data_IF_066789853151
#
_entry.id   IF_066789853151
#
_cell.length_a   1.000
_cell.length_b   1.000
_cell.length_c   1.000
_cell.angle_alpha   90.00
_cell.angle_beta   90.00
_cell.angle_gamma   90.00
#
_symmetry.space_group_name_H-M   'P 1'
#
loop_
_entity.id
_entity.type
_entity.pdbx_description
1 polymer ?
#
# COMPACT_ATOMS: atom_id res chain seq x y z
N UNK A 1 -24.70 -75.66 -8.18
CA UNK A 1 -23.21 -74.87 -7.44
C UNK A 1 -22.63 -74.22 -7.75
N UNK A 2 -22.16 -72.81 -8.04
CA UNK A 2 -21.38 -72.02 -8.53
C UNK A 2 -21.12 -71.53 -7.85
N UNK A 3 -20.22 -71.00 -7.26
CA UNK A 3 -20.11 -69.60 -6.82
C UNK A 3 -19.98 -68.42 -6.78
N UNK A 4 -20.54 -67.53 -6.33
CA UNK A 4 -20.54 -66.27 -7.08
C UNK A 4 -19.36 -65.18 -5.98
N UNK A 5 -18.36 -65.18 -6.72
CA UNK A 5 -17.46 -63.39 -5.79
C UNK A 5 -17.77 -62.14 -5.55
N UNK A 6 -18.15 -61.94 -4.57
CA UNK A 6 -17.79 -60.41 -4.17
C UNK A 6 -16.88 -60.02 -4.49
N UNK A 7 -16.41 -58.59 -4.97
CA UNK A 7 -15.57 -57.98 -4.97
C UNK A 7 -15.88 -56.81 -3.90
N UNK A 8 -15.01 -56.53 -2.92
CA UNK A 8 -14.46 -55.79 -1.32
C UNK A 8 -14.99 -54.21 -2.35
N UNK A 9 -15.76 -53.59 -1.43
CA UNK A 9 -15.82 -52.30 -1.49
C UNK A 9 -14.53 -51.37 -0.53
N UNK A 10 -13.74 -50.95 -1.47
CA UNK A 10 -12.35 -50.21 -1.09
C UNK A 10 -13.25 -48.68 -0.82
N UNK A 11 -13.28 -48.70 0.47
CA UNK A 11 -13.82 -47.33 1.19
C UNK A 11 -12.12 -46.54 0.78
N UNK A 12 -12.34 -46.15 -0.16
CA UNK A 12 -11.55 -44.63 -0.66
C UNK A 12 -11.76 -43.99 0.04
N UNK A 13 -10.93 -43.34 1.05
CA UNK A 13 -10.31 -41.94 1.93
C UNK A 13 -10.94 -41.00 1.63
N UNK A 14 -11.97 -40.40 2.39
CA UNK A 14 -12.17 -39.03 2.90
C UNK A 14 -10.79 -38.24 2.27
N UNK A 15 -10.72 -37.37 1.41
CA UNK A 15 -9.90 -36.68 0.68
C UNK A 15 -9.87 -35.33 1.91
N UNK A 16 -8.94 -35.38 2.59
CA UNK A 16 -8.86 -34.15 3.65
C UNK A 16 -9.40 -32.68 2.70
N UNK A 17 -9.73 -32.09 3.93
CA UNK A 17 -10.80 -30.65 3.19
C UNK A 17 -9.15 -30.26 3.31
N UNK A 18 -8.82 -29.80 2.09
CA UNK A 18 -7.94 -28.25 1.35
C UNK A 18 -8.09 -27.34 2.73
N UNK A 19 -7.55 -26.87 3.49
CA UNK A 19 -7.64 -25.99 4.88
C UNK A 19 -7.61 -24.59 3.93
N UNK A 20 -7.99 -23.72 4.64
CA UNK A 20 -8.04 -22.73 3.45
C UNK A 20 -6.78 -21.72 3.09
N UNK A 21 -7.14 -21.57 1.65
CA UNK A 21 -5.89 -20.97 1.38
C UNK A 21 -6.21 -19.40 1.44
N UNK A 22 -5.57 -18.60 2.34
CA UNK A 22 -5.91 -17.20 2.74
C UNK A 22 -4.41 -16.89 3.47
N UNK A 23 -4.00 -15.38 3.26
CA UNK A 23 -2.75 -15.01 3.33
C UNK A 23 -2.76 -14.45 5.02
N UNK A 24 -3.63 -14.84 5.80
CA UNK A 24 -3.63 -15.04 6.89
C UNK A 24 -3.34 -16.28 7.59
N UNK A 25 -3.28 -17.02 6.75
CA UNK A 25 -2.78 -18.35 7.03
C UNK A 25 -1.65 -18.47 6.91
N UNK A 26 -0.76 -18.63 7.72
CA UNK A 26 0.85 -18.47 8.19
C UNK A 26 1.34 -19.91 7.45
N UNK A 27 0.40 -21.08 7.52
CA UNK A 27 1.17 -22.27 6.43
C UNK A 27 1.15 -21.86 5.08
N UNK A 28 0.89 -20.73 4.11
CA UNK A 28 0.76 -20.09 2.88
C UNK A 28 2.40 -20.11 3.37
N UNK A 29 2.74 -19.03 4.03
CA UNK A 29 4.07 -18.61 4.12
C UNK A 29 5.07 -19.68 4.69
N UNK A 30 4.84 -20.63 4.89
CA UNK A 30 5.87 -21.48 5.62
C UNK A 30 6.96 -21.89 4.94
N UNK A 31 6.71 -22.40 3.55
CA UNK A 31 7.57 -22.99 2.33
C UNK A 31 8.83 -21.78 2.57
N UNK A 32 8.27 -20.51 2.29
CA UNK A 32 9.38 -19.69 2.11
C UNK A 32 10.31 -18.96 3.51
N UNK A 33 9.65 -19.33 4.94
CA UNK A 33 10.69 -18.93 6.20
C UNK A 33 11.93 -20.26 6.35
N UNK A 34 11.83 -21.10 5.25
CA UNK A 34 12.73 -21.85 5.21
C UNK A 34 14.30 -21.52 3.72
N UNK A 35 13.56 -20.84 3.15
CA UNK A 35 14.50 -20.01 1.72
C UNK A 35 15.07 -18.65 2.64
N UNK A 36 16.07 -18.68 3.00
CA UNK A 36 17.11 -17.54 3.03
C UNK A 36 16.30 -16.27 1.96
N UNK A 37 16.16 -14.71 2.86
CA UNK A 37 15.58 -13.82 2.50
C UNK A 37 17.35 -13.27 2.60
N UNK A 38 17.51 -13.31 0.85
CA UNK A 38 18.69 -13.11 0.19
C UNK A 38 19.63 -11.73 1.04
N UNK A 39 21.00 -11.55 2.09
CA UNK A 39 21.31 -10.73 2.59
C UNK A 39 22.35 -10.03 1.06
N UNK A 40 22.07 -10.91 0.11
CA UNK A 40 23.04 -9.98 -1.17
C UNK A 40 22.26 -9.21 -2.30
N UNK A 41 22.85 -8.53 -1.74
CA UNK A 41 22.63 -7.02 -3.05
C UNK A 41 22.20 -7.83 -4.68
N UNK A 42 21.03 -7.98 -4.87
CA UNK A 42 20.46 -8.36 -5.76
C UNK A 42 20.56 -7.63 -7.12
N UNK A 43 22.25 -7.54 -8.63
CA UNK A 43 22.19 -6.44 -9.43
C UNK A 43 20.95 -6.49 -10.20
N UNK A 44 20.85 -4.70 -9.95
CA UNK A 44 19.67 -3.76 -10.90
C UNK A 44 19.36 -4.17 -12.21
N UNK A 45 18.21 -5.06 -12.23
CA UNK A 45 17.80 -5.28 -13.43
C UNK A 45 17.20 -4.56 -14.38
N UNK A 46 18.37 -3.72 -14.76
CA UNK A 46 17.62 -2.88 -15.90
C UNK A 46 16.33 -2.82 -16.60
N UNK A 47 15.85 -3.97 -16.68
CA UNK A 47 14.44 -4.20 -17.46
C UNK A 47 13.33 -3.34 -16.19
N UNK A 48 13.21 -3.37 -15.13
CA UNK A 48 12.48 -2.79 -14.12
C UNK A 48 12.14 -1.11 -14.31
N UNK A 49 13.16 -0.34 -14.71
CA UNK A 49 12.89 1.21 -14.96
C UNK A 49 13.05 1.45 -16.12
N UNK A 50 12.14 1.54 -17.26
CA UNK A 50 12.44 2.03 -19.35
C UNK A 50 14.09 3.00 -18.81
N UNK A 51 14.76 2.49 -19.41
CA UNK A 51 15.96 3.20 -20.09
C UNK A 51 15.44 4.39 -21.48
N UNK A 52 14.32 4.12 -21.69
CA UNK A 52 13.59 5.17 -21.86
C UNK A 52 12.10 5.62 -21.91
N UNK A 53 11.17 6.70 -21.89
CA UNK A 53 10.25 6.45 -21.93
C UNK A 53 9.17 5.30 -22.27
N UNK A 54 8.61 4.74 -21.64
CA UNK A 54 7.69 3.68 -22.85
C UNK A 54 5.89 3.72 -22.61
N UNK A 55 5.46 3.48 -23.75
CA UNK A 55 4.23 3.90 -23.81
C UNK A 55 3.82 2.90 -24.46
N UNK A 56 2.24 2.89 -24.29
CA UNK A 56 1.42 1.38 -24.50
C UNK A 56 1.49 -0.19 -24.05
N UNK A 57 0.60 -1.10 -24.03
CA UNK A 57 0.91 -2.48 -23.45
C UNK A 57 1.74 -3.04 -24.68
N UNK A 58 2.83 -3.46 -24.00
CA UNK A 58 4.04 -4.45 -24.68
C UNK A 58 4.41 -4.96 -23.67
N UNK A 59 4.38 -5.90 -22.86
CA UNK A 59 5.13 -7.12 -21.78
C UNK A 59 5.96 -8.17 -22.82
N UNK A 60 6.59 -8.53 -22.10
CA UNK A 60 7.55 -9.66 -22.95
C UNK A 60 6.45 -10.91 -23.67
N UNK A 61 6.82 -11.88 -24.77
CA UNK A 61 6.31 -12.87 -25.57
C UNK A 61 5.61 -13.47 -24.47
N UNK A 62 6.94 -14.02 -23.74
CA UNK A 62 6.51 -15.12 -22.94
C UNK A 62 5.55 -14.93 -21.52
N UNK A 63 5.48 -13.67 -21.56
CA UNK A 63 4.37 -13.11 -20.26
C UNK A 63 3.19 -12.44 -20.72
N UNK A 64 3.08 -12.22 -22.16
CA UNK A 64 1.58 -11.89 -22.96
C UNK A 64 0.56 -12.64 -22.09
N UNK A 65 0.81 -13.84 -23.04
CA UNK A 65 -0.77 -14.91 -22.62
C UNK A 65 -0.78 -14.77 -20.63
N UNK A 66 -0.09 -15.33 -19.90
CA UNK A 66 -0.62 -15.60 -18.22
C UNK A 66 -1.14 -13.84 -17.84
N UNK A 67 -0.60 -12.87 -18.00
CA UNK A 67 -1.09 -11.51 -18.12
C UNK A 67 -2.25 -11.42 -18.60
N UNK A 68 -2.84 -11.59 -20.23
CA UNK A 68 -4.04 -11.86 -20.25
C UNK A 68 -4.99 -12.11 -19.70
N UNK A 69 -4.62 -13.98 -19.28
CA UNK A 69 -5.31 -14.34 -18.35
C UNK A 69 -5.40 -13.54 -16.85
N UNK A 70 -4.65 -13.14 -16.47
CA UNK A 70 -5.07 -12.57 -15.10
C UNK A 70 -5.96 -11.02 -14.89
N UNK A 71 -5.80 -10.75 -16.49
CA UNK A 71 -6.78 -9.19 -16.91
C UNK A 71 -8.07 -9.93 -16.34
N UNK A 72 -8.55 -11.14 -17.57
CA UNK A 72 -9.63 -11.76 -17.98
C UNK A 72 -10.34 -12.76 -16.86
N UNK A 73 -9.49 -13.07 -15.96
CA UNK A 73 -9.96 -13.68 -14.56
C UNK A 73 -10.18 -12.33 -13.71
N UNK A 74 -10.03 -11.09 -13.89
CA UNK A 74 -10.64 -10.30 -13.01
C UNK A 74 -11.35 -9.47 -13.39
N UNK A 75 -11.95 -8.85 -14.45
CA UNK A 75 -12.76 -8.52 -15.30
C UNK A 75 -14.04 -9.61 -15.43
N UNK A 76 -13.86 -10.64 -15.26
CA UNK A 76 -15.43 -11.86 -14.65
C UNK A 76 -15.50 -11.98 -13.45
N UNK A 77 -14.24 -11.78 -12.93
CA UNK A 77 -14.95 -12.47 -11.26
C UNK A 77 -15.65 -10.77 -10.58
N UNK A 78 -15.02 -9.63 -10.83
CA UNK A 78 -15.02 -8.48 -10.26
C UNK A 78 -16.72 -7.28 -11.00
N UNK A 79 -17.84 -7.69 -10.52
CA UNK A 79 -18.84 -6.49 -11.35
C UNK A 79 -18.20 -5.02 -10.98
N UNK A 80 -18.02 -4.04 -12.09
CA UNK A 80 -18.04 -2.41 -12.17
C UNK A 80 -16.29 -3.06 -12.35
N UNK A 81 -15.55 -3.86 -12.73
CA UNK A 81 -14.18 -4.12 -13.02
C UNK A 81 -13.06 -3.19 -12.86
N UNK A 82 -12.83 -2.65 -13.46
CA UNK A 82 -11.20 -1.50 -12.53
C UNK A 82 -11.67 -0.16 -12.41
N UNK A 83 -13.17 -0.06 -12.55
CA UNK A 83 -13.56 1.35 -12.45
C UNK A 83 -14.50 1.10 -10.99
N UNK A 84 -14.71 -0.17 -10.89
CA UNK A 84 -15.89 -0.08 -9.41
C UNK A 84 -14.99 -0.15 -7.99
N UNK A 85 -13.90 0.84 -8.03
CA UNK A 85 -13.41 1.10 -7.03
C UNK A 85 -12.84 2.53 -7.45
N UNK A 86 -12.75 3.39 -6.94
CA UNK A 86 -12.30 4.96 -7.09
C UNK A 86 -11.31 5.18 -5.68
N UNK A 87 -10.89 4.20 -5.33
CA UNK A 87 -10.17 4.37 -4.04
C UNK A 87 -8.52 3.58 -3.83
N UNK A 88 -8.34 3.07 -4.75
CA UNK A 88 -7.33 1.56 -5.28
C UNK A 88 -6.13 3.20 -5.25
N UNK A 89 -4.80 2.44 -4.54
CA UNK A 89 -3.43 3.16 -4.66
C UNK A 89 -3.22 4.51 -5.43
N UNK A 90 -3.40 3.86 -6.69
CA UNK A 90 -3.59 4.27 -8.15
C UNK A 90 -4.39 5.99 -7.73
N UNK A 91 -5.59 5.78 -7.28
CA UNK A 91 -6.56 7.18 -7.40
C UNK A 91 -5.91 8.02 -6.03
N UNK A 92 -5.07 7.24 -5.17
CA UNK A 92 -4.70 7.78 -3.69
C UNK A 92 -3.55 9.00 -4.48
N UNK A 93 -2.57 8.38 -5.15
CA UNK A 93 -1.21 8.83 -5.74
C UNK A 93 -1.93 10.06 -6.68
N UNK A 94 -2.41 9.83 -7.20
CA UNK A 94 -3.56 11.02 -8.24
C UNK A 94 -4.12 12.07 -7.57
N UNK A 95 -4.56 11.48 -6.25
CA UNK A 95 -5.51 13.03 -5.80
C UNK A 95 -4.78 12.99 -4.82
N UNK A 96 -3.36 12.95 -3.94
CA UNK A 96 -2.27 13.18 -3.53
C UNK A 96 -0.98 14.16 -3.94
N UNK A 97 -1.21 14.08 -5.28
CA UNK A 97 -0.26 14.78 -5.92
C UNK A 97 1.21 13.84 -6.07
N UNK A 98 1.16 12.70 -5.89
CA UNK A 98 2.41 11.95 -6.10
C UNK A 98 3.05 11.65 -4.73
N UNK A 99 2.17 11.66 -3.65
CA UNK A 99 2.25 11.30 -2.27
C UNK A 99 1.45 10.51 -1.88
N UNK A 100 1.70 9.35 -0.87
CA UNK A 100 0.88 8.98 -0.28
C UNK A 100 1.22 9.07 1.66
N UNK A 101 -0.15 9.18 2.39
CA UNK A 101 0.12 9.81 3.99
C UNK A 101 -0.45 8.41 4.43
N UNK A 102 0.42 7.89 5.45
CA UNK A 102 0.02 6.80 6.18
C UNK A 102 0.05 7.13 7.83
N UNK A 103 -1.14 6.32 8.62
CA UNK A 103 -1.67 6.46 9.38
C UNK A 103 -0.89 4.49 10.65
N UNK A 104 -0.20 5.30 10.71
CA UNK A 104 0.30 3.58 11.75
C UNK A 104 -0.51 2.71 12.33
N UNK A 105 -1.36 2.01 12.31
CA UNK A 105 -2.15 1.07 13.51
C UNK A 105 -0.94 0.40 14.34
N UNK A 106 -0.49 0.88 15.75
CA UNK A 106 0.08 0.03 16.58
C UNK A 106 -0.73 -0.85 17.40
N UNK A 107 -1.04 -2.23 17.00
CA UNK A 107 -1.91 -3.24 17.47
C UNK A 107 -0.93 -3.83 18.20
N UNK A 108 -0.58 -3.48 19.98
CA UNK A 108 0.56 -3.60 20.18
C UNK A 108 0.98 -3.21 21.68
N UNK A 109 1.45 -3.84 22.64
CA UNK A 109 1.43 -3.27 24.04
C UNK A 109 3.21 -2.92 24.34
N UNK A 110 3.61 -3.25 23.33
CA UNK A 110 5.25 -2.91 23.37
C UNK A 110 5.35 -1.25 22.93
N UNK A 111 6.26 -1.13 23.75
CA UNK A 111 6.90 0.13 23.48
C UNK A 111 7.52 0.57 21.87
N UNK A 112 7.13 1.32 21.32
CA UNK A 112 8.05 2.13 20.29
C UNK A 112 8.66 3.14 20.19
N UNK A 113 9.82 3.25 20.05
CA UNK A 113 11.17 4.54 20.04
C UNK A 113 10.90 5.21 18.75
N UNK A 114 11.02 6.51 19.12
CA UNK A 114 11.12 7.56 17.62
C UNK A 114 12.63 6.79 16.96
N UNK A 115 13.05 6.47 17.13
CA UNK A 115 14.58 5.19 16.07
C UNK A 115 13.68 4.43 15.71
N UNK A 116 12.95 3.57 16.40
CA UNK A 116 12.39 2.38 15.26
C UNK A 116 10.87 3.33 14.84
N UNK A 117 10.47 4.08 15.10
CA UNK A 117 9.40 5.03 14.33
C UNK A 117 10.17 4.88 12.55
N UNK A 118 11.64 6.11 13.26
CA UNK A 118 11.90 6.25 11.72
C UNK A 118 11.98 5.33 11.27
N UNK A 119 12.67 4.23 11.79
CA UNK A 119 12.84 2.70 10.45
C UNK A 119 11.91 2.63 10.26
N UNK A 120 11.10 2.42 10.73
CA UNK A 120 9.70 1.92 10.28
C UNK A 120 9.21 2.65 8.72
N UNK A 121 9.44 4.07 8.81
CA UNK A 121 8.80 4.98 7.87
C UNK A 121 9.91 4.94 6.88
N UNK A 122 11.38 4.77 7.02
CA UNK A 122 12.36 4.35 6.04
C UNK A 122 11.98 3.05 5.37
N UNK A 123 11.84 1.94 6.02
CA UNK A 123 11.71 0.68 5.38
C UNK A 123 10.71 0.90 4.61
N UNK A 124 9.21 1.24 5.04
CA UNK A 124 8.06 0.74 4.56
C UNK A 124 8.18 1.81 3.25
N UNK A 125 8.37 2.88 2.65
CA UNK A 125 9.02 3.76 1.91
C UNK A 125 9.46 2.89 1.05
N UNK A 126 10.85 2.30 1.41
CA UNK A 126 11.79 1.10 0.61
C UNK A 126 10.83 0.57 0.08
N UNK A 127 9.65 -0.38 0.52
CA UNK A 127 8.85 -1.26 0.20
C UNK A 127 8.03 -1.07 -0.78
N UNK A 128 7.41 0.16 -0.73
CA UNK A 128 7.00 0.75 -1.98
C UNK A 128 7.84 1.13 -3.11
N UNK A 129 8.70 1.55 -2.80
CA UNK A 129 9.68 1.92 -3.91
C UNK A 129 9.97 1.08 -4.71
N UNK A 130 9.86 -0.28 -4.45
CA UNK A 130 9.95 -1.40 -4.93
C UNK A 130 8.98 -1.63 -6.30
N UNK A 131 7.74 -1.46 -5.56
CA UNK A 131 6.44 -1.50 -6.72
C UNK A 131 6.37 -0.36 -7.44
N UNK A 132 6.83 0.84 -7.18
CA UNK A 132 6.53 2.25 -7.91
C UNK A 132 7.82 2.08 -8.92
N UNK A 133 8.85 1.88 -8.65
CA UNK A 133 9.45 1.52 -9.64
C UNK A 133 9.71 1.15 -11.56
N UNK A 134 8.07 0.26 -11.19
CA UNK A 134 7.79 -0.20 -12.50
C UNK A 134 6.85 0.60 -13.00
N UNK A 135 5.97 1.69 -12.51
CA UNK A 135 5.53 3.05 -13.35
C UNK A 135 5.89 4.28 -13.58
N UNK A 136 7.37 4.43 -13.21
CA UNK A 136 8.39 5.59 -13.42
C UNK A 136 8.46 5.75 -14.91
N UNK A 137 8.36 6.56 -15.78
CA UNK A 137 8.33 6.64 -16.53
C UNK A 137 7.59 5.77 -17.49
N UNK A 138 6.48 4.96 -17.50
CA UNK A 138 6.21 3.95 -17.82
C UNK A 138 4.47 4.52 -18.08
N UNK A 139 4.04 4.20 -19.55
CA UNK A 139 2.58 4.86 -20.19
C UNK A 139 2.45 6.24 -19.28
N UNK A 140 3.02 7.41 -19.63
CA UNK A 140 2.68 8.72 -18.80
C UNK A 140 2.33 9.38 -17.92
N UNK A 141 2.84 7.68 -17.05
CA UNK A 141 2.80 8.07 -15.75
C UNK A 141 3.32 9.41 -14.70
N UNK A 142 2.81 10.26 -14.15
CA UNK A 142 3.28 11.63 -14.14
C UNK A 142 4.21 12.19 -13.12
N UNK A 143 4.44 11.30 -12.22
CA UNK A 143 5.68 11.15 -10.89
C UNK A 143 6.63 10.32 -11.60
N UNK A 144 7.70 11.35 -11.19
CA UNK A 144 9.28 10.51 -11.14
C UNK A 144 9.78 9.62 -10.13
N UNK A 145 8.77 10.32 -8.94
CA UNK A 145 9.32 9.82 -7.76
C UNK A 145 7.53 9.90 -6.75
N UNK A 146 7.19 8.44 -5.94
CA UNK A 146 5.88 8.90 -4.89
C UNK A 146 5.91 8.97 -3.47
N UNK A 147 6.01 9.90 -3.06
CA UNK A 147 7.06 10.36 -1.26
C UNK A 147 5.33 9.47 -0.85
N UNK A 148 6.42 8.66 0.05
CA UNK A 148 5.40 8.04 1.39
C UNK A 148 5.75 8.30 2.84
N UNK A 149 5.04 9.38 2.97
CA UNK A 149 4.93 9.64 4.92
C UNK A 149 4.04 9.19 5.51
N UNK A 150 4.91 8.33 6.53
CA UNK A 150 4.01 8.56 8.09
C UNK A 150 3.80 9.90 8.59
N UNK A 151 2.23 9.86 8.74
CA UNK A 151 1.93 11.28 9.36
C UNK A 151 0.96 11.49 10.44
N UNK A 152 0.50 9.88 11.06
CA UNK A 152 0.34 9.45 12.06
C UNK A 152 0.49 8.35 12.55
N UNK A 153 -0.18 8.37 14.01
CA UNK A 153 0.50 7.07 14.89
C UNK A 153 -1.44 6.78 15.90
N UNK A 154 -1.24 5.81 15.47
CA UNK A 154 -2.94 5.28 16.57
C UNK A 154 -1.96 3.98 17.50
N UNK A 155 -2.38 4.45 18.81
CA UNK A 155 -1.82 3.46 20.04
C UNK A 155 -2.83 3.32 21.11
N UNK A 156 -2.65 2.39 22.18
CA UNK A 156 -3.57 2.16 22.91
C UNK A 156 -3.24 2.94 24.09
N UNK A 157 -2.19 3.50 24.60
CA UNK A 157 -1.63 4.41 25.26
C UNK A 157 -0.37 5.26 24.52
N UNK A 158 -0.17 6.51 24.73
CA UNK A 158 0.47 7.53 23.94
C UNK A 158 1.90 6.96 24.58
N UNK A 159 2.20 6.50 26.49
CA UNK A 159 2.83 6.06 26.40
C UNK A 159 3.86 5.08 26.10
N UNK A 160 3.26 4.15 24.83
CA UNK A 160 3.58 3.59 23.97
C UNK A 160 4.28 4.07 22.71
N UNK A 161 4.87 5.58 22.47
CA UNK A 161 5.82 6.19 21.38
C UNK A 161 6.34 6.67 22.86
N UNK A 162 7.85 6.44 22.61
CA UNK A 162 9.01 6.58 23.34
C UNK A 162 9.96 7.93 22.31
N UNK A 163 9.75 8.87 23.08
CA UNK A 163 10.39 9.89 21.95
C UNK A 163 9.82 11.06 21.94
N UNK A 164 9.97 11.79 20.77
CA UNK A 164 9.31 13.09 20.40
C UNK A 164 8.05 12.87 19.39
N UNK A 165 7.09 12.97 19.84
CA UNK A 165 6.21 12.96 18.98
C UNK A 165 5.24 14.19 18.01
N UNK A 166 6.18 15.28 18.16
CA UNK A 166 5.65 16.93 17.67
C UNK A 166 5.44 16.64 16.30
N UNK A 167 5.82 15.95 15.25
CA UNK A 167 5.91 16.13 14.27
C UNK A 167 4.81 15.08 13.12
N UNK A 168 4.10 14.33 13.96
CA UNK A 168 3.26 13.06 13.73
C UNK A 168 1.32 13.35 14.43
N UNK A 169 0.81 12.98 13.97
CA UNK A 169 -0.29 13.05 14.57
C UNK A 169 -0.66 11.88 15.45
N UNK A 170 -1.08 11.94 16.88
CA UNK A 170 -1.21 10.49 17.55
C UNK A 170 -2.55 10.55 18.03
N UNK A 171 -3.07 9.27 17.83
CA UNK A 171 -4.81 9.08 17.97
C UNK A 171 -4.66 7.61 19.08
N UNK A 172 -5.12 7.85 19.94
CA UNK A 172 -5.78 6.81 21.16
C UNK A 172 -7.23 6.64 21.46
N UNK A 173 -8.03 6.73 20.12
CA UNK A 173 -9.01 6.41 20.05
C UNK A 173 -9.23 4.49 19.57
N UNK A 174 -10.28 3.87 20.19
CA UNK A 174 -9.99 2.37 20.03
C UNK A 174 -11.44 2.20 18.99
N UNK A 175 -11.12 1.13 18.24
CA UNK A 175 -12.51 0.37 17.57
C UNK A 175 -13.14 -0.49 18.62
N UNK A 176 -14.26 -0.83 17.85
CA UNK A 176 -15.35 -1.70 19.16
C UNK A 176 -14.55 -2.65 19.24
N UNK A 177 -13.56 -3.56 18.94
CA UNK A 177 -12.36 -4.57 19.13
C UNK A 177 -11.34 -4.26 20.59
N UNK A 178 -11.79 -2.87 20.53
CA UNK A 178 -10.61 -2.52 21.55
C UNK A 178 -8.99 -1.83 21.09
N UNK A 179 -9.17 -1.92 19.94
CA UNK A 179 -8.33 -2.28 18.96
C UNK A 179 -7.43 -0.27 18.45
N UNK A 180 -6.42 0.11 18.85
CA UNK A 180 -5.92 1.44 18.50
C UNK A 180 -6.68 1.78 17.08
N UNK A 181 -7.17 3.17 16.51
CA UNK A 181 -7.47 2.86 15.21
C UNK A 181 -7.43 4.56 14.81
N UNK A 182 -6.53 5.16 13.96
CA UNK A 182 -6.79 6.10 13.24
C UNK A 182 -7.98 7.00 13.12
N UNK A 183 -7.81 8.49 13.09
CA UNK A 183 -9.12 9.14 13.19
C UNK A 183 -10.25 9.01 11.60
N UNK A 184 -10.86 8.12 12.01
CA UNK A 184 -11.78 7.92 10.52
C UNK A 184 -12.24 9.05 9.82
N UNK A 185 -12.53 10.31 10.38
CA UNK A 185 -12.81 11.82 9.79
C UNK A 185 -11.60 12.36 9.19
N UNK A 186 -10.27 11.91 9.15
CA UNK A 186 -9.17 11.45 8.40
C UNK A 186 -8.54 11.09 7.37
N UNK A 187 -9.74 9.93 7.63
CA UNK A 187 -9.18 8.75 6.38
C UNK A 187 -9.79 9.03 4.80
N UNK A 188 -9.03 8.78 3.97
CA UNK A 188 -9.21 8.80 2.72
C UNK A 188 -10.20 8.08 2.57
N UNK A 189 -10.77 6.86 2.95
CA UNK A 189 -11.37 5.62 2.38
C UNK A 189 -12.64 6.36 3.24
N UNK A 190 -13.06 7.01 4.11
CA UNK A 190 -14.43 7.30 4.44
C UNK A 190 -14.45 9.15 3.62
N UNK A 191 -13.20 9.33 3.30
CA UNK A 191 -13.82 10.87 2.46
C UNK A 191 -13.38 10.91 0.84
N UNK A 192 -13.85 9.67 0.05
CA UNK A 192 -13.13 9.90 -1.50
C UNK A 192 -14.00 11.29 -2.20
N UNK A 193 -14.79 11.90 -1.57
CA UNK A 193 -15.57 13.02 -2.02
C UNK A 193 -14.23 14.37 -1.92
N UNK A 194 -12.98 14.51 -0.74
CA UNK A 194 -12.10 15.16 -0.46
C UNK A 194 -12.38 16.09 0.35
N UNK A 195 -14.02 15.45 1.04
CA UNK A 195 -14.49 16.11 2.55
C UNK A 195 -14.13 16.07 3.79
N UNK A 196 -12.72 16.27 4.44
CA UNK A 196 -12.02 16.07 5.58
C UNK A 196 -12.26 17.33 6.42
N UNK A 197 -13.47 17.98 6.53
CA UNK A 197 -14.21 18.98 7.04
C UNK A 197 -14.11 18.08 8.51
N UNK A 198 -14.36 16.60 9.09
CA UNK A 198 -14.45 16.20 10.23
C UNK A 198 -13.21 15.53 10.45
N UNK A 199 -11.95 16.45 10.23
CA UNK A 199 -10.57 15.86 10.50
C UNK A 199 -10.27 16.98 11.15
N UNK A 200 -9.98 16.85 12.61
CA UNK A 200 -9.57 17.48 13.93
C UNK A 200 -8.43 18.49 13.25
N UNK A 201 -7.35 18.16 12.85
CA UNK A 201 -6.49 18.86 12.21
C UNK A 201 -6.69 19.66 10.51
N UNK A 202 -7.83 18.99 10.23
CA UNK A 202 -8.39 19.74 8.84
C UNK A 202 -7.29 18.60 7.79
N UNK A 203 -7.74 19.08 6.54
CA UNK A 203 -7.47 18.47 5.57
C UNK A 203 -6.20 17.87 5.06
N UNK A 204 -5.31 19.01 5.72
CA UNK A 204 -3.44 18.48 5.54
C UNK A 204 -3.26 17.31 6.49
N UNK A 205 -3.87 17.17 7.22
CA UNK A 205 -3.40 15.50 8.52
C UNK A 205 -4.48 14.70 8.15
N UNK A 206 -4.86 14.69 6.83
CA UNK A 206 -5.81 13.71 6.45
C UNK A 206 -4.78 11.84 5.96
N UNK A 207 -4.87 11.41 5.77
CA UNK A 207 -3.98 10.23 5.45
C UNK A 207 -4.89 9.17 4.21
N UNK A 208 -3.98 9.01 3.26
CA UNK A 208 -4.43 7.90 2.41
C UNK A 208 -4.87 6.77 2.75
N UNK A 209 -3.79 6.01 3.16
CA UNK A 209 -3.50 4.51 3.91
C UNK A 209 -3.13 4.27 5.09
N UNK A 210 -3.60 3.25 5.83
CA UNK A 210 -3.22 2.53 7.25
C UNK A 210 -2.42 1.70 7.04
N UNK A 211 -1.22 1.44 7.97
CA UNK A 211 -0.27 0.12 8.05
C UNK A 211 -0.66 -0.34 9.70
N UNK A 212 -1.06 -1.29 9.56
CA UNK A 212 -1.62 -2.33 10.75
C UNK A 212 -0.57 -2.84 11.18
N UNK A 213 -0.06 -2.91 12.44
CA UNK A 213 1.25 -3.93 12.70
C UNK A 213 0.20 -4.67 13.98
N UNK A 214 0.04 -5.69 13.77
CA UNK A 214 -0.65 -6.35 14.46
C UNK A 214 0.15 -7.62 15.64
N UNK A 215 0.00 -7.23 16.83
CA UNK A 215 1.04 -8.38 17.78
C UNK A 215 0.15 -9.92 17.33
N UNK A 216 1.38 -10.26 17.40
CA UNK A 216 0.67 -12.11 16.74
C UNK A 216 -0.55 -12.49 15.70
N UNK A 217 0.05 -11.62 14.52
CA UNK A 217 -0.35 -12.25 13.45
C UNK A 217 0.78 -12.78 12.44
N UNK A 218 -0.04 -14.20 11.86
CA UNK A 218 1.32 -14.52 11.21
C UNK A 218 1.19 -14.08 10.42
N UNK A 219 0.11 -13.43 9.22
CA UNK A 219 -0.29 -13.33 7.78
C UNK A 219 -0.33 -11.79 7.80
N UNK A 220 -1.27 -11.66 6.27
CA UNK A 220 -1.19 -10.34 6.28
C UNK A 220 -2.63 -9.95 5.31
N UNK A 221 -2.72 -8.94 5.51
CA UNK A 221 -3.77 -8.74 4.61
C UNK A 221 -4.01 -6.94 3.53
N UNK A 222 -4.38 -7.04 2.86
CA UNK A 222 -4.31 -5.56 2.33
C UNK A 222 -5.29 -5.50 1.27
N UNK A 223 -5.40 -3.93 0.85
CA UNK A 223 -6.83 -3.43 0.29
C UNK A 223 -6.66 -1.94 0.09
N UNK A 224 -7.27 -1.35 -0.94
CA UNK A 224 -7.54 -0.01 -0.85
C UNK A 224 -7.18 0.86 0.36
N UNK A 225 -7.36 0.77 1.43
CA UNK A 225 -7.23 1.30 2.43
C UNK A 225 -6.14 1.43 3.36
N UNK A 226 -5.01 0.01 2.58
CA UNK A 226 -3.94 -0.04 3.25
C UNK A 226 -3.57 -1.15 3.53
N UNK A 227 -2.48 -1.81 4.33
CA UNK A 227 -1.84 -3.27 5.21
C UNK A 227 -1.68 -3.17 6.01
N UNK A 228 -2.42 -4.45 6.56
CA UNK A 228 -2.36 -5.66 7.93
C UNK A 228 -1.20 -6.33 7.81
N UNK A 229 -0.34 -6.45 8.66
CA UNK A 229 0.92 -7.21 8.91
C UNK A 229 1.10 -7.86 10.36
N UNK A 230 1.37 -8.74 10.81
CA UNK A 230 2.86 -9.04 12.27
C UNK A 230 3.13 -8.15 12.69
N UNK A 231 3.35 -7.49 13.59
CA UNK A 231 4.37 -6.79 14.15
C UNK A 231 5.41 -7.10 14.57
N UNK A 232 5.48 -8.69 14.90
CA UNK A 232 6.91 -9.59 15.32
C UNK A 232 7.19 -9.97 13.91
N UNK A 233 6.56 -10.39 12.52
CA UNK A 233 7.17 -10.35 11.54
C UNK A 233 7.92 -8.97 10.64
N UNK A 234 7.14 -7.74 11.04
CA UNK A 234 7.25 -6.90 10.30
C UNK A 234 9.08 -6.59 10.96
N UNK A 235 8.96 -6.35 12.57
CA UNK A 235 10.14 -5.82 13.07
C UNK A 235 11.59 -6.53 12.82
N UNK A 236 11.12 -7.57 13.00
CA UNK A 236 11.82 -9.01 12.42
C UNK A 236 12.87 -8.68 11.42
N UNK A 237 12.06 -8.32 10.38
CA UNK A 237 12.13 -7.86 9.11
C UNK A 237 12.59 -7.04 8.25
N UNK A 238 12.94 -5.36 9.52
CA UNK A 238 12.56 -4.28 9.44
C UNK A 238 14.01 -3.94 8.86
N UNK A 239 15.17 -4.67 8.31
CA UNK A 239 16.18 -4.63 7.66
C UNK A 239 16.42 -5.55 6.80
N UNK A 240 15.63 -6.50 6.76
CA UNK A 240 15.50 -7.62 5.17
C UNK A 240 15.47 -6.39 3.98
N UNK A 241 15.82 -7.00 2.43
CA UNK A 241 16.29 -6.34 1.64
C UNK A 241 14.38 -6.47 1.11
N UNK A 242 13.82 -7.62 1.18
CA UNK A 242 12.05 -7.65 1.24
C UNK A 242 11.89 -8.25 2.33
N UNK A 243 10.58 -7.56 2.66
CA UNK A 243 9.30 -7.60 3.37
C UNK A 243 8.49 -8.32 2.96
N UNK A 244 8.49 -9.70 2.81
CA UNK A 244 7.58 -9.93 1.39
C UNK A 244 5.82 -10.43 1.66
N UNK A 245 5.55 -10.58 2.77
CA UNK A 245 4.24 -10.60 3.17
C UNK A 245 3.50 -9.12 2.99
N UNK A 246 4.12 -8.30 3.45
CA UNK A 246 4.32 -6.76 3.02
C UNK A 246 4.26 -6.80 1.54
N UNK A 247 5.10 -6.76 0.96
CA UNK A 247 4.88 -6.61 -0.36
C UNK A 247 4.05 -7.46 -1.36
N UNK A 248 3.42 -8.54 -0.24
CA UNK A 248 2.08 -9.02 -1.12
C UNK A 248 1.04 -7.97 -0.61
N UNK A 249 1.09 -7.83 -0.12
CA UNK A 249 -0.19 -6.74 1.15
C UNK A 249 -0.12 -5.45 -0.13
N UNK A 250 0.84 -5.00 -0.25
CA UNK A 250 1.12 -3.58 -0.70
C UNK A 250 0.64 -3.89 -2.75
N UNK A 251 0.78 -5.09 -2.74
CA UNK A 251 -0.16 -5.30 -4.20
C UNK A 251 -1.80 -5.50 -4.25
N UNK A 252 -1.92 -5.69 -2.95
CA UNK A 252 -3.53 -5.31 -3.22
C UNK A 252 -4.20 -3.89 -3.41
N UNK A 253 -3.40 -3.34 -2.59
CA UNK A 253 -3.96 -1.71 -1.98
C UNK A 253 -3.80 -0.76 -3.79
N UNK A 254 -3.05 -1.85 -4.55
CA UNK A 254 -2.96 -1.27 -6.29
C UNK A 254 -3.66 -2.24 -6.91
N UNK A 255 -4.76 -2.94 -6.51
CA UNK A 255 -5.77 -3.96 -7.05
C UNK A 255 -5.36 -5.06 -7.75
N UNK A 256 -3.96 -5.94 -7.00
CA UNK A 256 -3.79 -6.49 -7.09
C UNK A 256 -4.84 -8.04 -7.05
N UNK A 257 -4.75 -8.89 -7.30
CA UNK A 257 -5.51 -10.79 -7.03
C UNK A 257 -4.96 -10.98 -5.92
N UNK A 258 -5.40 -11.79 -5.16
CA UNK A 258 -5.40 -13.26 -4.46
C UNK A 258 -5.08 -14.66 -5.53
N UNK A 259 -4.00 -15.53 -5.61
CA UNK A 259 -4.36 -16.74 -6.70
C UNK A 259 -4.37 -17.72 -5.13
N UNK A 260 -5.18 -18.16 -5.21
CA UNK A 260 -5.76 -19.01 -4.14
C UNK A 260 -5.48 -20.44 -4.83
N UNK A 261 -6.72 -20.10 -5.50
CA UNK A 261 -7.10 -21.54 -6.52
C UNK A 261 -6.57 -21.75 -8.03
N UNK A 262 -6.01 -21.30 -8.50
CA UNK A 262 -5.90 -21.15 -9.61
C UNK A 262 -4.22 -20.12 -9.87
N UNK A 263 -3.55 -20.49 -11.19
CA UNK A 263 -2.17 -20.03 -11.19
C UNK A 263 -2.87 -19.57 -13.08
N UNK A 264 -1.99 -18.62 -13.61
CA UNK A 264 -1.73 -18.33 -15.04
C UNK A 264 -0.99 -19.10 -15.67
N UNK A 265 -0.76 -19.54 -17.23
CA UNK A 265 -0.08 -20.43 -17.69
C UNK A 265 1.35 -20.07 -17.77
N UNK A 266 2.23 -21.20 -17.33
CA UNK A 266 3.49 -21.29 -17.32
C UNK A 266 4.08 -20.23 -16.11
N UNK A 267 3.16 -19.84 -15.36
CA UNK A 267 4.02 -18.71 -14.30
C UNK A 267 3.73 -19.62 -12.99
N UNK A 268 4.27 -19.72 -11.98
CA UNK A 268 4.88 -20.92 -11.41
C UNK A 268 4.93 -19.75 -9.69
N UNK A 269 5.62 -19.24 -9.93
CA UNK A 269 6.62 -18.58 -8.24
C UNK A 269 6.49 -16.90 -8.83
N UNK A 270 5.11 -16.17 -8.09
CA UNK A 270 5.38 -14.66 -8.52
C UNK A 270 4.69 -14.09 -6.84
N UNK A 271 5.12 -13.03 -6.38
CA UNK A 271 4.41 -12.33 -4.82
C UNK A 271 3.19 -12.74 -4.83
N UNK A 272 2.20 -12.34 -5.78
CA UNK A 272 0.56 -12.42 -5.37
C UNK A 272 0.39 -13.48 -5.19
N UNK A 273 1.81 -14.80 -5.70
CA UNK A 273 0.77 -15.85 -5.46
C UNK A 273 1.56 -16.31 -4.34
N UNK A 274 0.72 -16.39 -2.88
CA UNK A 274 1.16 -16.21 -1.39
C UNK A 274 2.22 -17.80 -1.45
N UNK A 275 3.28 -17.58 -0.70
CA UNK A 275 4.12 -18.48 -0.48
C UNK A 275 5.46 -18.98 -1.83
N UNK A 276 4.67 -18.26 -3.10
CA UNK A 276 5.76 -19.07 -4.20
C UNK A 276 6.77 -17.78 -3.89
N UNK A 277 6.77 -17.00 -3.75
CA UNK A 277 8.15 -16.15 -4.47
C UNK A 277 8.13 -14.99 -2.89
N UNK A 278 10.01 -14.43 -2.71
CA UNK A 278 9.84 -13.55 -1.48
C UNK A 278 10.28 -12.19 -1.85
N UNK A 279 9.94 -11.93 -3.54
CA UNK A 279 10.00 -10.60 -4.05
C UNK A 279 9.61 -10.34 -5.41
N UNK A 280 9.00 -9.17 -5.30
CA UNK A 280 8.22 -8.75 -7.06
C UNK A 280 9.19 -9.37 -8.01
N UNK A 281 8.37 -10.54 -8.76
CA UNK A 281 8.49 -10.61 -10.34
C UNK A 281 8.73 -9.92 -11.27
N UNK A 282 9.31 -9.86 -12.12
CA UNK A 282 8.81 -9.54 -13.35
C UNK A 282 7.12 -9.80 -13.82
N UNK A 283 6.60 -11.06 -13.45
CA UNK A 283 5.19 -10.86 -13.89
C UNK A 283 4.59 -10.14 -12.83
N UNK A 284 4.75 -9.91 -11.52
CA UNK A 284 3.91 -8.79 -10.29
C UNK A 284 4.21 -7.91 -10.79
N UNK A 285 5.78 -7.19 -11.69
CA UNK A 285 5.56 -5.60 -12.22
C UNK A 285 4.99 -5.58 -13.74
N UNK A 286 4.61 -6.40 -14.06
CA UNK A 286 3.86 -6.05 -15.41
C UNK A 286 2.41 -6.18 -15.02
N UNK A 287 1.99 -7.42 -14.21
CA UNK A 287 0.54 -7.24 -13.76
C UNK A 287 0.22 -5.92 -12.97
N UNK A 288 1.41 -4.95 -12.29
CA UNK A 288 1.01 -3.70 -12.09
C UNK A 288 0.85 -2.45 -12.81
N UNK A 289 2.01 -3.01 -13.87
CA UNK A 289 2.07 -1.98 -15.14
C UNK A 289 0.37 -1.87 -16.16
N UNK A 290 -0.21 -3.10 -15.91
CA UNK A 290 -1.32 -3.46 -16.47
C UNK A 290 -2.51 -2.58 -15.92
N UNK A 291 -2.67 -2.63 -14.30
CA UNK A 291 -3.85 -1.99 -13.73
C UNK A 291 -3.31 -0.09 -14.34
N UNK A 292 -1.85 0.04 -14.00
CA UNK A 292 -2.07 1.66 -14.80
C UNK A 292 -2.48 1.49 -15.75
N UNK A 293 -1.91 0.84 -16.53
CA UNK A 293 -2.54 1.04 -18.48
C UNK A 293 -3.64 1.05 -18.49
N UNK A 294 -4.62 0.39 -17.34
CA UNK A 294 -5.95 0.23 -17.74
C UNK A 294 -6.86 1.51 -17.21
N UNK A 295 -6.33 2.04 -15.96
CA UNK A 295 -6.97 2.86 -14.97
C UNK A 295 -6.51 4.26 -15.74
N UNK A 296 -5.32 4.08 -16.61
CA UNK A 296 -4.70 5.80 -17.00
C UNK A 296 -5.57 5.88 -18.36
N UNK A 297 -6.28 5.12 -19.11
CA UNK A 297 -6.90 5.19 -20.14
C UNK A 297 -8.33 5.60 -19.94
N UNK A 298 -8.56 5.06 -19.06
CA UNK A 298 -10.31 4.95 -18.08
C UNK A 298 -10.39 6.17 -17.79
N UNK A 299 -9.18 6.75 -16.86
CA UNK A 299 -9.45 7.94 -15.99
C UNK A 299 -9.06 9.18 -17.16
N UNK A 300 -8.34 9.22 -18.30
CA UNK A 300 -7.49 9.89 -18.77
C UNK A 300 -6.42 10.23 -18.07
N UNK A 301 -5.75 9.37 -17.10
CA UNK A 301 -4.54 10.05 -16.54
C UNK A 301 -2.83 10.09 -17.28
N UNK A 302 -3.55 9.34 -18.70
CA UNK A 302 -2.34 9.11 -19.62
C UNK A 302 -2.26 10.24 -20.58
N UNK A 303 -0.97 11.37 -19.92
CA UNK A 303 -0.71 12.67 -20.55
C UNK A 303 -0.38 12.04 -22.16
N UNK A 304 -1.09 12.46 -23.28
CA UNK A 304 -0.68 12.44 -24.70
C UNK A 304 0.59 13.01 -24.54
N UNK A 305 1.79 12.48 -25.24
CA UNK A 305 2.98 13.73 -24.88
C UNK A 305 3.15 14.81 -25.43
N UNK A 306 3.69 15.37 -23.93
CA UNK A 306 3.80 16.99 -23.76
C UNK A 306 4.81 17.04 -25.24
N UNK A 307 4.88 17.84 -26.06
CA UNK A 307 5.20 18.37 -26.73
C UNK A 307 6.11 19.85 -26.60
N UNK A 308 6.76 20.35 -26.35
CA UNK A 308 7.14 21.36 -25.44
C UNK A 308 6.72 22.77 -25.56
N UNK A 309 6.80 22.96 -24.36
CA UNK A 309 6.59 24.54 -24.32
C UNK A 309 5.73 25.55 -24.41
N UNK A 310 4.85 26.06 -23.59
CA UNK A 310 4.37 27.45 -23.68
C UNK A 310 3.41 27.64 -22.72
N UNK A 311 3.15 28.64 -21.12
CA UNK A 311 1.85 28.53 -20.25
C UNK A 311 1.02 29.08 -21.19
N UNK A 312 -0.20 28.77 -20.92
CA UNK A 312 -1.55 29.62 -20.54
C UNK A 312 -2.51 29.17 -20.06
N UNK A 313 -2.52 29.81 -19.15
CA UNK A 313 -3.68 29.88 -17.96
C UNK A 313 -5.29 29.52 -18.82
N UNK A 314 -5.39 27.91 -18.65
CA UNK A 314 -7.13 27.78 -18.62
C UNK A 314 -7.96 28.51 -17.63
N UNK A 315 -8.61 29.53 -17.78
CA UNK A 315 -9.88 30.12 -16.99
C UNK A 315 -11.39 28.96 -17.27
N UNK A 316 -11.61 28.06 -16.44
CA UNK A 316 -12.68 27.79 -16.51
C UNK A 316 -13.79 28.71 -16.45
N UNK A 317 -15.12 28.49 -17.71
CA UNK A 317 -15.81 28.94 -17.75
C UNK A 317 -17.50 28.27 -18.13
N UNK A 318 -18.06 27.99 -17.44
CA UNK A 318 -19.33 27.65 -16.83
C UNK A 318 -20.15 27.78 -18.18
N UNK A 319 -20.56 26.71 -18.67
CA UNK A 319 -21.65 27.39 -20.15
C UNK A 319 -23.27 27.18 -19.38
N UNK A 320 -23.51 28.39 -19.28
CA UNK A 320 -25.01 28.31 -19.52
C UNK A 320 -26.03 28.56 -20.96
N UNK A 321 -26.63 26.93 -21.16
CA UNK A 321 -27.85 28.01 -22.39
C UNK A 321 -28.96 28.45 -22.06
N UNK A 322 -29.17 29.52 -23.60
CA UNK A 322 -30.01 29.61 -23.79
C UNK A 322 -30.43 30.00 -25.03
N UNK A 323 -31.48 29.73 -26.02
CA UNK A 323 -31.64 29.77 -27.38
C UNK A 323 -32.14 31.30 -27.32
N UNK A 324 -31.63 32.28 -28.47
CA UNK A 324 -32.75 33.14 -29.18
C UNK A 324 -31.77 33.37 -30.31
N UNK A 325 -31.95 33.12 -32.29
CA UNK A 325 -33.01 33.73 -32.88
C UNK A 325 -31.75 35.17 -33.38
N UNK A 326 -30.98 34.57 -34.77
CA UNK A 326 -30.74 36.09 -36.11
C UNK A 326 -31.52 37.42 -35.79
N UNK A 327 -30.33 38.17 -36.26
CA UNK A 327 -30.15 39.49 -36.73
C UNK A 327 -28.92 39.95 -36.91
N UNK A 328 -29.25 40.29 -38.26
CA UNK A 328 -28.01 41.49 -38.65
C UNK A 328 -27.77 42.73 -38.20
N UNK A 329 -25.86 42.54 -38.82
CA UNK A 329 -25.04 44.41 -39.26
C UNK A 329 -25.50 45.41 -38.30
N UNK A 330 -24.51 46.19 -37.76
CA UNK A 330 -24.89 47.28 -37.24
C UNK A 330 -23.24 47.99 -36.99
N UNK A 331 -22.54 48.72 -37.66
CA UNK A 331 -21.55 49.71 -37.53
C UNK A 331 -21.58 50.79 -36.45
N UNK A 332 -20.94 50.92 -35.47
CA UNK A 332 -20.72 52.55 -35.21
C UNK A 332 -20.03 52.76 -33.62
N UNK A 333 -18.74 53.55 -33.64
CA UNK A 333 -18.02 54.03 -32.78
C UNK A 333 -18.43 55.95 -32.54
N UNK A 334 -18.00 56.59 -31.36
CA UNK A 334 -17.95 56.50 -29.98
C UNK A 334 -18.13 57.40 -29.13
N UNK A 335 -18.21 57.47 -28.15
CA UNK A 335 -18.10 59.15 -27.35
C UNK A 335 -18.39 58.05 -25.35
N UNK A 336 -16.85 58.67 -24.70
CA UNK A 336 -17.13 59.49 -23.88
C UNK A 336 -17.89 59.56 -22.76
N UNK A 337 -17.09 59.57 -20.92
CA UNK A 337 -16.36 59.98 -20.85
C UNK A 337 -16.91 59.58 -19.08
N UNK A 338 -15.66 59.21 -18.34
CA UNK A 338 -15.36 59.13 -16.86
C UNK A 338 -14.08 58.75 -16.29
N UNK A 339 -12.80 59.64 -16.10
CA UNK A 339 -11.86 58.99 -15.21
C UNK A 339 -12.04 58.60 -13.72
N UNK A 340 -11.02 57.80 -13.62
CA UNK A 340 -10.01 58.27 -12.17
C UNK A 340 -9.15 57.06 -11.97
N UNK A 341 -7.83 57.71 -12.38
CA UNK A 341 -6.40 57.05 -11.20
C UNK A 341 -5.85 56.06 -10.96
N UNK A 342 -5.18 55.08 -11.09
CA UNK A 342 -4.52 54.71 -10.06
C UNK A 342 -2.48 54.48 -10.62
N UNK A 343 -1.57 54.95 -10.58
CA UNK A 343 -0.31 54.99 -10.57
C UNK A 343 0.07 53.72 -10.95
N UNK A 344 1.57 54.30 -11.51
CA UNK A 344 2.54 53.22 -12.31
C UNK A 344 3.65 53.63 -11.87
N UNK A 345 4.60 53.13 -11.15
CA UNK A 345 6.46 53.75 -11.12
C UNK A 345 6.97 52.29 -11.37
N UNK A 346 7.65 52.11 -12.32
CA UNK A 346 9.04 51.61 -12.52
C UNK A 346 10.28 52.01 -12.11
N UNK A 347 10.71 51.58 -11.65
CA UNK A 347 12.60 52.08 -11.16
C UNK A 347 13.38 50.55 -11.64
N UNK A 348 14.38 51.04 -12.50
CA UNK A 348 14.49 49.87 -13.04
C UNK A 348 16.15 48.94 -12.50
N UNK A 349 16.87 48.20 -13.26
CA UNK A 349 17.44 46.84 -12.79
C UNK A 349 18.78 47.48 -13.09
N UNK A 350 19.53 47.52 -12.76
CA UNK A 350 21.46 47.77 -12.32
C UNK A 350 21.97 46.90 -12.49
N UNK A 351 22.84 46.27 -13.00
CA UNK A 351 23.69 45.06 -13.36
C UNK A 351 25.15 45.69 -12.19
N UNK A 352 25.73 44.84 -11.78
CA UNK A 352 26.99 45.05 -10.75
C UNK A 352 27.86 43.57 -10.63
N UNK A 353 29.16 43.79 -11.80
CA UNK A 353 29.56 42.41 -11.24
C UNK A 353 30.43 42.75 -9.93
N UNK A 354 30.88 42.04 -9.68
CA UNK A 354 31.91 41.91 -8.29
C UNK A 354 33.28 40.82 -8.72
N UNK A 355 34.06 41.14 -7.97
CA UNK A 355 35.86 40.37 -8.58
C UNK A 355 35.76 39.28 -7.32
N UNK A 356 37.03 38.39 -8.24
CA UNK A 356 37.65 37.39 -7.65
C UNK A 356 38.80 37.62 -6.41
N UNK A 357 38.64 36.94 -5.18
CA UNK A 357 39.73 37.20 -4.53
C UNK A 357 40.26 36.08 -4.18
N UNK A 358 42.11 36.04 -4.38
CA UNK A 358 42.45 34.09 -3.83
C UNK A 358 43.58 34.23 -2.80
N UNK A 359 43.33 33.55 -1.89
CA UNK A 359 44.15 32.95 -0.86
C UNK A 359 43.69 32.29 0.17
N UNK A 360 44.02 30.86 0.59
CA UNK A 360 45.24 30.44 1.17
C UNK A 360 45.93 28.72 0.88
N UNK A 361 46.61 28.45 1.11
CA UNK A 361 46.92 26.65 0.85
C UNK A 361 46.04 25.70 2.40
N UNK A 362 45.68 24.21 1.56
CA UNK A 362 45.08 23.49 2.68
C UNK A 362 46.02 23.14 3.64
N UNK A 363 45.64 23.44 4.96
CA UNK A 363 45.90 22.23 6.33
C UNK A 363 45.24 21.44 6.19
N UNK A 364 46.74 20.42 6.57
CA UNK A 364 46.80 19.09 6.87
C UNK A 364 45.41 18.57 7.88
N UNK A 365 44.35 17.79 7.76
CA UNK A 365 43.58 17.06 9.00
C UNK A 365 44.54 15.91 9.45
N UNK A 366 45.07 16.09 10.61
CA UNK A 366 45.82 15.07 11.64
C UNK A 366 44.52 14.08 11.51
N UNK A 367 44.70 12.44 11.08
CA UNK A 367 43.97 11.06 11.68
C UNK A 367 44.15 10.80 13.00
N UNK A 368 43.39 11.21 13.85
CA UNK A 368 43.03 10.48 14.89
C UNK A 368 43.17 8.62 14.43
N UNK A 369 44.12 7.76 14.76
CA UNK A 369 44.11 6.25 14.56
C UNK A 369 43.49 5.63 16.26
N UNK A 370 42.16 5.32 15.28
CA UNK A 370 41.73 4.96 16.90
C UNK A 370 41.64 2.88 16.67
N UNK A 371 42.76 2.90 17.45
CA UNK A 371 42.81 1.20 17.81
C UNK A 371 41.34 0.66 18.03
N UNK A 372 41.00 -0.51 17.70
CA UNK A 372 39.73 -0.97 18.15
C UNK A 372 40.07 -2.11 19.23
N UNK A 373 40.19 -2.01 20.59
CA UNK A 373 40.41 -2.43 21.60
C UNK A 373 39.36 -3.75 21.45
N UNK A 374 39.31 -5.39 21.08
CA UNK A 374 38.43 -5.97 21.16
C UNK A 374 38.21 -6.26 22.98
N UNK A 375 37.41 -6.64 23.23
CA UNK A 375 37.25 -7.29 24.54
C UNK A 375 37.63 -8.57 24.57
N UNK A 376 38.22 -9.44 25.70
CA UNK A 376 38.76 -10.66 25.39
C UNK A 376 37.52 -11.17 25.91
N UNK A 377 36.70 -12.18 25.07
CA UNK A 377 36.07 -12.97 25.81
C UNK A 377 36.43 -14.43 25.96
N UNK A 378 36.55 -14.34 27.74
CA UNK A 378 36.52 -16.08 28.07
C UNK A 378 35.52 -16.84 27.88
N UNK A 379 36.50 -18.35 27.60
CA UNK A 379 35.35 -19.19 27.54
C UNK A 379 34.75 -19.46 28.59
N UNK A 380 33.25 -19.46 28.45
CA UNK A 380 32.33 -19.99 29.57
C UNK A 380 32.16 -21.69 28.77
N UNK A 381 32.53 -22.62 30.07
CA UNK A 381 32.27 -23.91 29.47
C UNK A 381 31.05 -24.62 29.19
N UNK A 382 30.42 -25.16 29.16
CA UNK A 382 28.63 -25.47 29.03
C UNK A 382 28.53 -26.98 30.26
N UNK A 383 27.58 -26.30 30.95
CA UNK A 383 26.61 -26.87 31.94
C UNK A 383 25.61 -28.10 31.07
N UNK A 384 26.29 -28.75 31.46
CA UNK A 384 25.07 -29.73 30.88
C UNK A 384 23.32 -30.10 31.65
N UNK A 385 22.57 -29.94 30.87
CA UNK A 385 21.40 -30.58 31.49
C UNK A 385 20.14 -29.81 32.89
N UNK A 386 19.64 -29.43 32.56
CA UNK A 386 17.79 -29.38 33.25
C UNK A 386 17.08 -30.21 32.24
N UNK A 387 16.67 -31.46 32.03
CA UNK A 387 15.27 -31.93 31.33
C UNK A 387 14.22 -32.19 32.25
N UNK A 388 13.27 -30.58 31.64
CA UNK A 388 11.94 -29.89 32.18
C UNK A 388 11.51 -30.30 31.04
N UNK A 389 11.01 -31.26 30.68
CA UNK A 389 9.51 -30.72 30.02
C UNK A 389 8.13 -29.69 30.30
N UNK A 390 7.97 -28.93 29.75
CA UNK A 390 6.89 -28.07 30.74
C UNK A 390 5.92 -29.34 29.81
N UNK A 391 4.66 -29.75 30.40
CA UNK A 391 3.97 -30.06 30.60
C UNK A 391 2.84 -29.43 30.30
N UNK A 392 2.43 -29.55 29.05
CA UNK A 392 1.64 -28.60 27.97
C UNK A 392 0.16 -29.01 29.03
N UNK A 393 -0.17 -27.42 29.47
CA UNK A 393 -1.24 -27.47 30.08
C UNK A 393 -2.18 -27.14 28.68
N UNK A 394 -3.33 -28.13 28.26
CA UNK A 394 -4.05 -28.10 27.39
C UNK A 394 -4.84 -26.71 26.97
N UNK A 395 -4.72 -26.21 26.25
CA UNK A 395 -5.16 -24.93 25.78
C UNK A 395 -6.86 -25.16 26.20
N UNK A 396 -7.61 -24.13 27.07
CA UNK A 396 -8.51 -24.38 27.06
C UNK A 396 -9.03 -23.75 25.45
N UNK A 397 -9.85 -24.23 24.61
CA UNK A 397 -10.97 -24.24 23.60
C UNK A 397 -11.52 -22.64 24.51
N UNK A 398 -11.83 -21.81 23.81
CA UNK A 398 -12.95 -21.23 24.15
C UNK A 398 -14.13 -21.74 23.90
N UNK A 399 -14.52 -21.98 24.60
CA UNK A 399 -15.88 -22.65 24.67
C UNK A 399 -16.62 -21.75 23.94
N UNK A 400 -17.45 -22.10 23.00
CA UNK A 400 -18.22 -21.21 21.89
C UNK A 400 -19.18 -20.90 23.07
N UNK A 401 -19.56 -19.76 22.97
CA UNK A 401 -20.94 -19.01 23.22
C UNK A 401 -22.10 -19.17 22.27
N UNK A 402 -22.81 -19.70 22.31
CA UNK A 402 -24.00 -19.24 20.88
C UNK A 402 -24.63 -17.97 21.04
N UNK A 403 -24.34 -17.10 20.24
CA UNK A 403 -25.27 -16.06 20.39
C UNK A 403 -25.43 -14.80 21.21
N UNK A 404 -24.10 -14.00 21.02
CA UNK A 404 -24.32 -12.69 20.75
C UNK A 404 -23.64 -12.57 19.69
N UNK A 405 -24.60 -11.88 18.66
CA UNK A 405 -23.87 -11.37 17.62
C UNK A 405 -22.70 -10.39 16.92
N UNK A 406 -21.77 -10.49 17.68
CA UNK A 406 -20.42 -9.91 17.78
C UNK A 406 -20.43 -9.19 16.24
N UNK A 407 -20.64 -7.71 15.85
CA UNK A 407 -20.92 -6.76 14.97
C UNK A 407 -19.28 -6.28 14.85
N UNK A 408 -19.30 -6.16 13.40
CA UNK A 408 -18.11 -6.11 13.07
C UNK A 408 -17.96 -4.43 12.80
N UNK A 409 -16.77 -3.61 13.69
CA UNK A 409 -16.48 -2.06 13.68
C UNK A 409 -16.06 -1.60 11.96
N UNK A 410 -16.11 -0.12 12.16
CA UNK A 410 -15.69 0.18 10.15
C UNK A 410 -14.48 0.19 10.51
N UNK A 411 -14.47 -0.67 8.99
CA UNK A 411 -13.30 -1.33 8.20
C UNK A 411 -12.70 -2.75 8.70
N UNK A 412 -13.48 -3.53 9.24
CA UNK A 412 -13.83 -4.71 9.81
C UNK A 412 -13.89 -5.65 8.54
N UNK A 413 -13.95 -6.75 8.55
CA UNK A 413 -14.65 -7.84 7.34
C UNK A 413 -15.82 -8.29 8.18
N UNK A 414 -16.99 -7.76 7.42
CA UNK A 414 -18.37 -8.19 7.95
C UNK A 414 -18.97 -9.71 6.68
N UNK A 415 -18.01 -10.27 6.08
CA UNK A 415 -17.98 -12.11 5.66
C UNK A 415 -17.50 -11.63 4.48
N UNK A 416 -17.74 -12.19 3.34
CA UNK A 416 -16.96 -13.03 1.94
C UNK A 416 -16.48 -14.54 2.20
N UNK A 417 -16.82 -14.92 1.03
CA UNK A 417 -16.53 -16.43 1.41
C UNK A 417 -17.40 -17.59 2.30
N UNK A 418 -16.95 -18.77 1.37
CA UNK A 418 -17.79 -19.73 1.97
C UNK A 418 -17.37 -20.30 3.45
N UNK A 419 -15.90 -19.94 3.65
CA UNK A 419 -14.89 -20.18 4.88
C UNK A 419 -15.14 -18.92 5.71
N UNK A 420 -15.77 -18.01 5.65
CA UNK A 420 -15.75 -17.21 6.67
C UNK A 420 -16.41 -17.20 7.82
N UNK A 421 -16.28 -17.39 9.36
CA UNK A 421 -16.64 -17.39 10.38
C UNK A 421 -16.59 -15.95 11.28
N UNK A 422 -16.52 -14.83 11.32
CA UNK A 422 -16.52 -13.73 11.79
C UNK A 422 -17.84 -12.96 11.78
N UNK A 423 -17.92 -11.99 12.65
CA UNK A 423 -19.06 -10.97 12.33
C UNK A 423 -19.57 -10.49 11.32
N UNK A 424 -20.93 -11.15 10.62
CA UNK A 424 -21.61 -11.14 9.49
C UNK A 424 -22.80 -9.91 9.46
N UNK A 425 -22.58 -8.88 10.58
CA UNK A 425 -23.66 -7.66 10.95
C UNK A 425 -22.34 -6.52 11.12
N UNK A 426 -22.84 -5.48 10.63
CA UNK A 426 -21.42 -3.92 11.30
C UNK A 426 -22.49 -3.34 12.23
N UNK A 427 -21.54 -2.54 12.73
CA UNK A 427 -21.81 -1.87 13.77
C UNK A 427 -23.39 -1.45 13.67
N UNK A 428 -24.17 -0.57 14.45
CA UNK A 428 -25.35 0.37 14.13
C UNK A 428 -24.55 1.69 13.20
N UNK A 429 -25.43 2.28 12.42
CA UNK A 429 -25.00 2.89 10.96
C UNK A 429 -23.68 2.42 10.55
N UNK A 430 -23.18 1.64 10.13
CA UNK A 430 -22.20 1.34 8.75
C UNK A 430 -23.09 -0.15 8.48
N UNK A 431 -22.60 -0.15 6.95
CA UNK A 431 -23.01 -1.55 6.18
C UNK A 431 -22.09 -2.29 5.88
N UNK A 432 -22.76 -3.52 5.50
CA UNK A 432 -21.40 -4.80 5.30
C UNK A 432 -21.88 -4.60 3.59
N UNK A 433 -20.15 -4.10 3.01
CA UNK A 433 -20.17 -3.27 1.57
C UNK A 433 -19.60 -4.86 1.22
N UNK A 434 -20.55 -5.10 0.10
CA UNK A 434 -19.32 -6.47 -0.81
C UNK A 434 -18.60 -5.55 -1.46
N UNK A 435 -16.93 -6.18 -1.31
CA UNK A 435 -16.40 -6.06 -2.00
C UNK A 435 -15.97 -6.89 -3.01
N UNK A 436 -16.01 -8.30 -2.84
CA UNK A 436 -15.82 -9.19 -3.30
C UNK A 436 -16.75 -10.65 -3.26
N UNK A 437 -16.14 -11.71 -3.72
CA UNK A 437 -17.10 -12.73 -3.43
C UNK A 437 -16.39 -13.60 -1.77
N UNK A 438 -15.14 -12.98 -1.56
CA UNK A 438 -14.18 -13.65 -0.47
C UNK A 438 -14.12 -12.84 0.75
N UNK A 439 -14.28 -11.12 0.19
CA UNK A 439 -14.64 -10.12 1.32
C UNK A 439 -15.65 -9.01 0.90
N UNK A 440 -16.26 -8.93 2.48
CA UNK A 440 -17.31 -7.64 2.89
C UNK A 440 -16.62 -6.99 3.63
N UNK A 441 -16.58 -5.77 3.57
CA UNK A 441 -16.43 -4.54 4.71
C UNK A 441 -17.38 -4.14 5.23
N UNK A 442 -17.21 -3.46 6.20
CA UNK A 442 -18.11 -2.82 7.42
C UNK A 442 -17.80 -1.15 6.55
N UNK A 443 -18.57 -0.24 6.10
CA UNK A 443 -18.43 1.12 5.75
C UNK A 443 -19.77 1.84 6.17
#
# INVERSE_FOLDING_TARGET
>A
MIFSGLPAIVLGGFAVCATALSDLDASVWKDLESKQHSKRLFQDHGRNRPVKRATGWSPPSDLATPLEEVWDHYVSTYDGGVAGNVNWGWHQVMANEGKLNICVRWDSNQTVTAAERTKIAATYNTQYQKWFKWVYGYNGFPYTKVDINIVGWAVSDTSLLEGSTSDIDVYTDLDNDGIPMCAVGCSRDAHLDSDYSGCEGGADHHYDQSLWLTEGLDGGYGYSWGQQVGREYFMTNIDSENIHILLHEMGHTFGLDDFYDWTPTGVTNFIMLAGSALEITDFDGWMYRNWWYELSKTNGWASSSVAGSSGTTATSSVAVTSDATTATEGVATPTEDAAYIVSTTSVPATSATLEVVTSQAPVVPHTPSFTPIFPVVTPITPVSSFNSTPVATPYQTPSAIPGDAATAGRWEQCGGGSSYRGPTKCSSGLNCIKHNQYYHQCI
#
